data_IF_247134076897
#
_entry.id   IF_247134076897
#
_cell.length_a   1.000
_cell.length_b   1.000
_cell.length_c   1.000
_cell.angle_alpha   90.00
_cell.angle_beta   90.00
_cell.angle_gamma   90.00
#
_symmetry.space_group_name_H-M   'P 1'
#
loop_
_entity.id
_entity.type
_entity.pdbx_description
1 polymer ?
#
# COMPACT_ATOMS: atom_id res chain seq x y z
N UNK A 1 12.22 -13.46 -3.69
CA UNK A 1 10.85 -12.62 -3.30
C UNK A 1 10.50 -11.84 -2.61
N UNK A 2 11.93 -12.05 -1.24
CA UNK A 2 11.35 -10.81 -0.34
C UNK A 2 12.12 -9.98 -0.65
N UNK A 3 13.75 -10.03 -0.91
CA UNK A 3 14.20 -8.85 -2.14
C UNK A 3 13.40 -8.23 -2.62
N UNK A 4 12.55 -8.57 -3.83
CA UNK A 4 11.63 -8.09 -4.51
C UNK A 4 10.74 -7.08 -4.23
N UNK A 5 10.08 -7.47 -3.16
CA UNK A 5 9.24 -7.07 -2.71
C UNK A 5 9.26 -5.98 -1.51
N UNK A 6 10.39 -5.82 -1.40
CA UNK A 6 11.25 -4.61 -0.31
C UNK A 6 11.61 -3.97 -1.41
N UNK A 7 11.46 -3.87 -2.56
CA UNK A 7 11.66 -2.72 -3.85
C UNK A 7 10.97 -1.99 -4.03
N UNK A 8 9.32 -2.55 -3.57
CA UNK A 8 7.99 -1.64 -3.32
C UNK A 8 8.27 -0.58 -2.73
N UNK A 9 7.80 0.54 -3.04
CA UNK A 9 7.41 1.85 -2.22
C UNK A 9 6.85 1.44 -0.89
N UNK A 10 7.87 1.75 -0.14
CA UNK A 10 7.37 1.45 1.60
C UNK A 10 6.42 2.43 2.33
N UNK A 11 5.72 2.90 2.44
CA UNK A 11 5.02 3.95 3.65
C UNK A 11 5.81 3.82 4.55
N UNK A 12 6.33 5.37 5.05
CA UNK A 12 7.04 5.25 6.25
C UNK A 12 6.09 6.35 7.38
N UNK A 13 6.81 6.37 8.26
CA UNK A 13 6.18 7.50 9.01
C UNK A 13 5.91 8.95 8.79
N UNK A 14 7.03 9.18 8.16
CA UNK A 14 6.99 10.71 7.86
C UNK A 14 6.37 11.01 6.65
N UNK A 15 5.31 9.95 6.12
CA UNK A 15 4.60 10.11 4.67
C UNK A 15 3.07 10.12 5.48
N UNK A 16 3.10 9.89 6.51
CA UNK A 16 1.66 9.94 7.32
C UNK A 16 1.66 11.35 7.80
N UNK A 17 0.81 12.00 7.35
CA UNK A 17 0.85 14.01 7.71
C UNK A 17 -0.61 14.37 7.93
N UNK A 18 -1.04 14.95 9.19
CA UNK A 18 -2.29 15.32 9.04
C UNK A 18 -3.88 14.36 7.99
N UNK A 19 -3.49 13.14 8.45
CA UNK A 19 -4.19 12.67 8.11
C UNK A 19 -4.51 11.76 6.10
N UNK A 20 -4.09 12.60 6.10
CA UNK A 20 -2.94 12.18 4.67
C UNK A 20 -1.91 11.27 4.33
N UNK A 21 -1.61 10.99 2.92
CA UNK A 21 -0.40 10.02 2.63
C UNK A 21 0.24 11.50 1.89
N UNK A 22 1.60 11.80 2.01
CA UNK A 22 2.49 12.74 1.74
C UNK A 22 3.83 12.12 1.43
N UNK A 23 4.27 12.54 0.26
CA UNK A 23 5.67 12.33 -0.15
C UNK A 23 6.42 13.12 -1.08
N UNK A 24 7.94 13.67 -0.41
CA UNK A 24 8.68 14.28 -1.19
C UNK A 24 9.30 13.53 -2.27
N UNK A 25 9.30 11.86 -2.08
CA UNK A 25 9.60 11.10 -3.07
C UNK A 25 8.52 11.26 -4.11
N UNK A 26 9.55 11.51 -5.49
CA UNK A 26 8.77 11.13 -6.93
C UNK A 26 8.05 10.04 -6.96
N UNK A 27 8.21 8.80 -6.28
CA UNK A 27 7.95 7.45 -6.53
C UNK A 27 6.54 8.23 -6.20
N UNK A 28 5.95 8.45 -5.06
CA UNK A 28 4.61 9.05 -4.75
C UNK A 28 4.00 10.25 -4.75
N UNK A 29 4.80 10.92 -4.84
CA UNK A 29 4.09 12.46 -5.80
C UNK A 29 3.31 12.87 -6.43
N UNK A 30 2.38 12.98 -6.53
CA UNK A 30 0.68 13.55 -7.28
C UNK A 30 0.51 12.36 -8.10
N UNK A 31 0.33 11.03 -7.26
CA UNK A 31 -0.34 10.10 -7.61
C UNK A 31 -0.94 9.41 -7.00
N UNK A 32 -2.18 8.39 -7.47
CA UNK A 32 -2.96 7.66 -6.04
C UNK A 32 -1.59 6.47 -5.98
N UNK A 33 -2.17 6.51 -4.66
CA UNK A 33 -1.57 5.00 -3.93
C UNK A 33 -2.53 3.84 -3.31
N UNK A 34 -2.03 2.73 -4.34
CA UNK A 34 -2.58 1.70 -3.75
C UNK A 34 -1.98 0.32 -3.24
N UNK A 35 -1.96 0.48 -1.74
CA UNK A 35 -0.75 -0.21 -0.89
C UNK A 35 -1.42 -1.17 0.18
N UNK A 36 -0.51 -1.84 0.38
CA UNK A 36 -1.09 -3.22 0.82
C UNK A 36 -0.47 -3.45 2.71
N UNK A 37 -0.87 -3.17 3.59
CA UNK A 37 -0.84 -3.28 4.98
C UNK A 37 -0.09 -5.15 5.61
N UNK A 38 0.65 -5.26 5.39
CA UNK A 38 0.95 -6.56 5.52
C UNK A 38 1.71 -6.68 6.77
N UNK A 39 2.48 -7.84 7.60
CA UNK A 39 2.93 -8.49 8.13
C UNK A 39 4.07 -9.56 7.93
N UNK A 40 5.48 -9.39 8.24
CA UNK A 40 6.02 -10.73 7.93
C UNK A 40 6.11 -12.36 8.03
N UNK A 41 4.70 -12.36 9.18
CA UNK A 41 4.65 -13.39 9.70
C UNK A 41 3.40 -13.69 9.28
N UNK A 42 2.51 -13.37 8.21
CA UNK A 42 1.36 -13.84 8.08
C UNK A 42 0.87 -14.68 6.46
N UNK A 43 1.04 -15.82 6.84
CA UNK A 43 0.90 -16.70 6.02
C UNK A 43 -0.33 -16.04 4.58
N UNK A 44 -1.36 -15.53 4.76
CA UNK A 44 -1.66 -15.13 3.55
C UNK A 44 -1.08 -13.84 3.30
N UNK A 45 -0.25 -12.82 3.69
CA UNK A 45 0.73 -12.02 3.11
C UNK A 45 1.50 -12.91 2.14
N UNK A 46 2.33 -13.77 2.69
CA UNK A 46 3.30 -14.47 2.07
C UNK A 46 2.35 -15.09 0.75
N UNK A 47 1.21 -15.16 0.60
CA UNK A 47 0.34 -16.29 -0.44
C UNK A 47 0.15 -15.00 -1.63
N UNK A 48 0.13 -13.74 -0.90
CA UNK A 48 -0.04 -12.70 -2.04
C UNK A 48 0.99 -11.99 -2.97
N UNK A 49 2.21 -12.29 -1.94
CA UNK A 49 3.38 -11.25 -2.02
C UNK A 49 3.91 -11.47 -4.23
N UNK A 50 3.79 -12.81 -4.61
CA UNK A 50 4.06 -13.18 -5.75
C UNK A 50 3.29 -12.19 -6.71
N UNK A 51 2.13 -12.15 -6.64
CA UNK A 51 1.28 -11.55 -7.59
C UNK A 51 0.91 -9.71 -7.23
N UNK A 52 1.57 -9.47 -6.00
CA UNK A 52 2.02 -8.04 -5.90
C UNK A 52 3.58 -7.55 -6.30
N UNK A 53 3.77 -8.29 -6.15
CA UNK A 53 5.00 -7.83 -7.08
C UNK A 53 5.30 -7.14 -8.57
N UNK A 54 4.33 -8.67 -9.52
CA UNK A 54 3.87 -8.29 -10.83
C UNK A 54 3.31 -7.24 -10.52
N UNK A 55 2.08 -6.86 -10.18
CA UNK A 55 1.33 -5.82 -10.06
C UNK A 55 2.28 -4.49 -10.17
N UNK A 56 3.42 -4.51 -8.73
CA UNK A 56 4.31 -3.67 -9.09
C UNK A 56 4.98 -3.18 -10.18
N UNK A 57 5.67 -4.08 -10.41
CA UNK A 57 6.60 -4.14 -12.18
C UNK A 57 6.09 -4.07 -13.46
N UNK A 58 4.14 -4.06 -13.15
CA UNK A 58 3.70 -3.64 -14.89
C UNK A 58 3.08 -2.30 -14.03
N UNK A 59 2.98 -1.63 -12.95
CA UNK A 59 2.72 -0.28 -13.45
C UNK A 59 3.03 0.95 -12.31
N UNK A 60 3.99 0.47 -11.86
CA UNK A 60 5.28 1.81 -10.90
C UNK A 60 6.18 1.83 -11.81
N UNK A 61 5.41 2.87 -13.14
CA UNK A 61 6.37 3.59 -13.79
C UNK A 61 6.14 5.11 -13.94
N UNK A 62 7.45 6.03 -14.79
CA UNK A 62 6.93 7.38 -14.68
C UNK A 62 5.48 7.43 -14.89
N UNK A 63 5.32 7.04 -15.82
CA UNK A 63 4.05 7.85 -16.87
C UNK A 63 2.55 7.13 -15.77
N UNK A 64 2.40 6.15 -15.09
CA UNK A 64 1.46 5.36 -14.18
C UNK A 64 0.58 6.58 -13.44
N UNK A 65 -0.98 6.60 -13.44
CA UNK A 65 -1.43 7.15 -12.59
C UNK A 65 -1.66 7.00 -10.99
N UNK A 66 -0.69 5.60 -10.98
CA UNK A 66 -1.26 4.78 -9.25
C UNK A 66 0.40 4.33 -9.30
N UNK A 67 0.44 4.57 -7.88
CA UNK A 67 1.59 3.83 -7.32
C UNK A 67 1.41 2.81 -6.30
N UNK A 68 2.19 1.62 -6.81
CA UNK A 68 2.01 0.81 -5.84
C UNK A 68 2.12 -0.13 -5.10
N UNK A 69 2.23 0.67 -3.41
CA UNK A 69 3.07 0.63 -2.38
C UNK A 69 2.73 -0.49 -1.53
N UNK A 70 3.08 -0.27 0.12
CA UNK A 70 3.29 -1.32 0.93
C UNK A 70 3.44 -0.66 2.27
N UNK A 71 3.11 -1.22 3.12
CA UNK A 71 2.92 -0.67 4.62
C UNK A 71 3.52 -1.87 5.78
N UNK A 72 4.76 -2.26 6.27
CA UNK A 72 5.12 -3.22 6.75
C UNK A 72 4.77 -2.95 8.47
N UNK A 73 3.91 -3.82 9.21
CA UNK A 73 3.68 -3.84 10.64
C UNK A 73 4.89 -3.97 11.19
N UNK A 74 5.61 -4.62 10.74
CA UNK A 74 6.73 -4.74 11.70
C UNK A 74 7.63 -3.49 11.70
N UNK A 75 7.75 -3.15 10.62
CA UNK A 75 8.80 -2.04 10.38
C UNK A 75 9.41 -2.60 9.11
N UNK A 76 11.06 -1.86 8.63
CA UNK A 76 11.46 -2.08 7.68
C UNK A 76 13.12 -2.20 8.30
N UNK A 77 13.79 -3.12 7.48
CA UNK A 77 15.29 -3.68 7.90
C UNK A 77 15.86 -2.24 8.29
N UNK A 78 16.36 -2.26 9.44
CA UNK A 78 17.15 -1.67 10.37
C UNK A 78 16.38 -0.21 10.58
N UNK A 79 15.11 -0.79 10.57
CA UNK A 79 14.52 1.10 11.00
C UNK A 79 12.86 0.26 11.23
N UNK A 80 13.29 -0.25 12.84
CA UNK A 80 12.32 -1.00 13.59
C UNK A 80 11.24 0.44 14.27
N UNK A 81 11.73 1.74 13.86
CA UNK A 81 11.14 2.64 14.52
C UNK A 81 9.82 2.73 13.68
N UNK A 82 9.85 2.58 12.23
CA UNK A 82 9.17 2.40 11.61
C UNK A 82 7.63 1.41 11.29
N UNK A 83 7.79 0.89 12.42
CA UNK A 83 6.43 0.02 13.21
C UNK A 83 5.57 1.08 13.55
N UNK A 84 6.14 2.36 13.60
CA UNK A 84 4.94 3.30 14.35
C UNK A 84 3.60 3.40 12.94
N UNK A 85 4.38 3.30 11.75
CA UNK A 85 3.06 3.49 11.00
C UNK A 85 2.30 2.83 10.24
N UNK A 86 2.21 1.81 11.05
CA UNK A 86 0.45 0.75 11.20
C UNK A 86 -0.35 1.54 12.26
N UNK A 87 0.22 2.14 13.29
CA UNK A 87 -0.64 2.49 14.05
C UNK A 87 -0.78 3.68 13.78
N UNK A 88 -0.18 4.43 13.06
CA UNK A 88 -0.40 5.55 12.44
C UNK A 88 -1.89 5.82 11.55
N UNK A 89 -1.36 4.84 10.62
CA UNK A 89 -2.72 4.59 9.49
C UNK A 89 -3.73 3.78 10.20
N UNK A 90 -3.80 3.15 10.64
CA UNK A 90 -5.15 2.54 11.39
C UNK A 90 -5.85 3.72 11.47
N UNK A 91 -5.21 5.09 12.75
CA UNK A 91 -5.86 5.50 12.89
C UNK A 91 -6.42 6.58 12.25
N UNK A 92 -5.83 6.74 11.09
CA UNK A 92 -6.16 7.26 9.99
C UNK A 92 -7.50 6.89 9.15
N UNK A 93 -7.09 5.57 8.96
CA UNK A 93 -8.65 4.67 8.01
C UNK A 93 -9.85 4.52 9.52
N UNK A 94 -9.21 4.66 10.25
CA UNK A 94 -10.93 5.38 11.65
C UNK A 94 -11.08 5.91 11.39
N UNK A 95 -10.68 7.16 10.92
CA UNK A 95 -11.14 8.71 10.91
C UNK A 95 -11.83 8.67 9.43
N UNK A 96 -11.34 7.91 8.39
CA UNK A 96 -11.69 7.70 7.37
C UNK A 96 -13.12 6.72 7.12
N UNK A 97 -13.17 6.30 8.35
CA UNK A 97 -14.62 4.94 8.21
C UNK A 97 -14.45 3.61 7.71
N UNK A 98 -13.06 3.46 7.99
CA UNK A 98 -12.40 2.60 7.90
C UNK A 98 -11.70 1.73 8.62
N UNK A 99 -12.27 0.36 9.23
CA UNK A 99 -11.91 -0.21 10.29
C UNK A 99 -10.85 -1.27 9.85
N UNK A 100 -10.02 -1.43 9.99
CA UNK A 100 -8.68 -1.98 10.24
C UNK A 100 -9.24 -3.40 10.68
N UNK A 101 -9.03 -4.51 9.68
CA UNK A 101 -9.47 -6.26 10.47
C UNK A 101 -8.26 -6.79 10.49
N UNK A 102 -7.08 -6.83 9.85
CA UNK A 102 -6.01 -8.09 9.90
C UNK A 102 -5.44 -7.63 8.57
N UNK A 103 -4.18 -8.60 8.25
CA UNK A 103 -3.62 -8.54 7.06
C UNK A 103 -3.65 -9.86 6.40
N UNK A 104 -3.01 -9.47 5.17
CA UNK A 104 -3.27 -7.96 4.29
C UNK A 104 -4.70 -6.85 4.31
N UNK A 105 -4.46 -5.99 4.45
CA UNK A 105 -5.43 -5.02 3.76
C UNK A 105 -4.87 -4.17 2.77
N UNK A 106 -5.80 -4.24 1.76
CA UNK A 106 -5.52 -3.29 0.69
C UNK A 106 -6.60 -1.98 0.58
N UNK A 107 -5.45 -0.93 0.35
CA UNK A 107 -6.53 0.17 0.11
C UNK A 107 -6.01 1.22 -1.28
N UNK A 108 -6.71 2.23 -1.00
CA UNK A 108 -5.84 3.11 -2.10
C UNK A 108 -6.87 4.27 -1.97
N UNK A 109 -5.41 5.21 -1.90
CA UNK A 109 -5.56 6.67 -1.19
C UNK A 109 -5.45 7.15 -2.37
N UNK A 110 -6.32 8.46 -2.96
CA UNK A 110 -6.29 9.35 -4.12
C UNK A 110 -7.11 10.69 -3.30
N UNK A 111 -6.38 11.68 -3.67
CA UNK A 111 -6.68 13.14 -3.59
C UNK A 111 -7.74 13.00 -2.20
N UNK A 112 -6.86 12.91 -0.91
CA UNK A 112 -7.33 12.98 0.24
C UNK A 112 -8.35 11.44 0.86
N UNK A 113 -8.50 10.93 -0.21
CA UNK A 113 -9.44 9.88 -0.20
C UNK A 113 -9.32 8.77 0.46
N UNK A 114 -9.87 7.65 1.15
CA UNK A 114 -9.07 6.33 1.43
C UNK A 114 -10.25 5.53 1.01
N UNK A 115 -10.38 4.11 0.31
CA UNK A 115 -11.04 3.07 -0.24
C UNK A 115 -10.42 2.03 0.45
N UNK A 116 -11.34 1.05 0.62
CA UNK A 116 -10.69 -0.56 0.90
C UNK A 116 -11.34 -1.32 -0.29
N UNK A 117 -9.96 -2.31 -0.65
CA UNK A 117 -10.13 -2.99 -1.47
C UNK A 117 -10.54 -4.61 -1.02
N UNK A 118 -11.73 -5.23 -1.34
CA UNK A 118 -11.94 -6.20 -0.93
C UNK A 118 -12.18 -7.50 -1.90
N UNK A 119 -11.68 -7.19 -2.94
CA UNK A 119 -11.78 -8.16 -4.11
C UNK A 119 -10.73 -9.57 -4.39
N UNK A 120 -10.20 -10.23 -5.05
CA UNK A 120 -9.42 -11.13 -5.14
C UNK A 120 -8.21 -10.91 -4.91
N UNK A 121 -7.14 -11.38 -4.40
CA UNK A 121 -5.41 -10.66 -4.21
C UNK A 121 -4.70 -11.61 -5.37
N UNK A 122 -4.77 -10.96 -6.44
CA UNK A 122 -4.37 -11.80 -7.82
C UNK A 122 -4.22 -10.11 -8.35
N UNK A 123 -3.21 -10.30 -9.65
CA UNK A 123 -2.94 -9.41 -10.96
C UNK A 123 -4.70 -9.03 -11.25
N UNK A 124 -5.31 -9.98 -11.54
CA UNK A 124 -6.43 -9.68 -12.17
C UNK A 124 -7.53 -8.63 -11.76
N UNK A 125 -7.49 -9.61 -10.54
CA UNK A 125 -8.38 -8.52 -9.53
C UNK A 125 -7.78 -6.87 -8.81
N UNK A 126 -6.94 -7.05 -8.82
CA UNK A 126 -6.16 -5.80 -8.24
C UNK A 126 -6.29 -4.55 -9.55
N UNK A 127 -6.34 -5.13 -11.10
CA UNK A 127 -5.94 -4.67 -12.37
C UNK A 127 -7.74 -3.94 -12.20
N UNK A 128 -8.45 -5.23 -12.26
CA UNK A 128 -9.86 -4.12 -12.42
C UNK A 128 -10.36 -3.22 -11.57
N UNK A 129 -9.90 -3.31 -10.30
CA UNK A 129 -10.55 -2.75 -9.45
C UNK A 129 -9.91 -1.66 -9.92
N UNK A 130 -8.80 -0.83 -9.94
CA UNK A 130 -7.77 0.01 -10.24
C UNK A 130 -8.25 0.75 -12.09
N UNK A 131 -8.82 -0.50 -12.63
CA UNK A 131 -9.31 -0.06 -14.28
C UNK A 131 -10.48 0.81 -14.05
N UNK A 132 -11.26 0.41 -12.69
CA UNK A 132 -12.68 0.99 -12.46
C UNK A 132 -12.78 2.16 -11.82
N UNK A 133 -11.35 2.42 -11.14
CA UNK A 133 -11.48 3.99 -10.76
C UNK A 133 -10.60 4.69 -11.25
N UNK A 134 -10.41 4.16 -12.74
CA UNK A 134 -9.49 4.95 -13.58
C UNK A 134 -8.26 5.14 -13.59
N UNK A 135 -7.39 4.29 -12.96
CA UNK A 135 -6.23 4.80 -12.49
C UNK A 135 -5.04 3.68 -13.88
N UNK A 136 -6.25 2.78 -14.82
CA UNK A 136 -4.81 2.49 -15.27
C UNK A 136 -5.13 2.94 -16.70
#
# INVERSE_FOLDING_TARGET
MEEQFLKIPHIRTENIVQGNIYSSSKQLQGKAIFFAIYSDRCGRCVKMKPEYIKLAQELNRNDSKVVIAALNSNGLPNEPEQKAALDMMISVLKANGIEFGGFPTFILFRSGKFQEYNGSRDVKGFKQFLNQSRLL
#
